data_IF_054515407482
#
_entry.id   IF_054515407482
#
_cell.length_a   1.000
_cell.length_b   1.000
_cell.length_c   1.000
_cell.angle_alpha   90.00
_cell.angle_beta   90.00
_cell.angle_gamma   90.00
#
_symmetry.space_group_name_H-M   'P 1'
#
loop_
_entity.id
_entity.type
_entity.pdbx_description
1 polymer ?
#
# COMPACT_ATOMS: atom_id res chain seq x y z
N UNK A 1 2.60 -6.07 4.50
CA UNK A 1 3.69 -4.97 5.00
C UNK A 1 2.39 -4.14 6.36
N UNK A 2 1.92 -4.60 6.54
CA UNK A 2 1.57 -4.01 8.09
C UNK A 2 1.60 -4.25 8.74
N UNK A 3 2.45 -5.35 9.24
CA UNK A 3 2.72 -5.86 10.87
C UNK A 3 4.15 -4.91 11.05
N UNK A 4 5.22 -4.78 10.30
CA UNK A 4 6.19 -4.17 10.23
C UNK A 4 6.24 -2.71 10.37
N UNK A 5 5.09 -2.28 9.78
CA UNK A 5 5.14 -0.32 9.96
C UNK A 5 4.53 -0.61 11.41
N UNK A 6 3.51 -1.45 12.13
CA UNK A 6 3.30 -1.18 13.32
C UNK A 6 4.31 -1.09 14.62
N UNK A 7 4.92 -2.00 14.37
CA UNK A 7 6.42 -2.52 15.12
C UNK A 7 7.48 -1.10 14.97
N UNK A 8 7.67 -1.05 13.85
CA UNK A 8 8.84 0.01 13.27
C UNK A 8 8.72 1.26 13.74
N UNK A 9 7.14 1.72 13.47
CA UNK A 9 6.99 3.40 13.50
C UNK A 9 7.46 3.48 15.21
N UNK A 10 6.77 2.78 16.04
CA UNK A 10 6.90 3.39 17.40
C UNK A 10 8.52 3.47 17.48
N UNK A 11 9.25 2.63 17.43
CA UNK A 11 11.02 2.67 17.18
C UNK A 11 11.07 3.93 16.44
N UNK A 12 11.10 3.98 15.08
CA UNK A 12 11.63 5.56 13.95
C UNK A 12 10.89 6.75 15.43
N UNK A 13 10.03 6.36 15.71
CA UNK A 13 9.75 7.76 16.10
C UNK A 13 10.48 8.25 17.49
N UNK A 14 11.53 7.29 18.08
CA UNK A 14 12.69 7.85 19.48
C UNK A 14 13.33 8.51 18.41
N UNK A 15 13.11 8.73 17.04
CA UNK A 15 14.79 8.97 16.55
C UNK A 15 13.95 10.82 16.09
N UNK A 16 15.38 11.67 16.01
CA UNK A 16 14.89 13.10 16.21
C UNK A 16 14.34 13.58 14.70
N UNK A 17 13.77 14.66 14.94
CA UNK A 17 12.86 14.71 13.49
C UNK A 17 13.71 14.51 12.27
N UNK A 18 14.58 15.13 11.44
CA UNK A 18 15.00 15.09 10.63
C UNK A 18 15.27 13.52 10.16
N UNK A 19 16.12 12.65 11.18
CA UNK A 19 16.47 11.55 11.02
C UNK A 19 15.49 10.40 10.73
N UNK A 20 14.15 10.88 11.69
CA UNK A 20 12.99 10.30 11.29
C UNK A 20 11.78 10.68 9.81
N UNK A 21 11.85 11.73 9.44
CA UNK A 21 11.89 11.88 8.34
C UNK A 21 12.73 11.32 7.22
N UNK A 22 13.81 11.43 7.44
CA UNK A 22 14.85 10.09 6.03
C UNK A 22 14.76 8.98 6.46
N UNK A 23 14.53 8.14 7.50
CA UNK A 23 14.03 6.93 7.72
C UNK A 23 12.47 6.57 7.20
N UNK A 24 11.73 7.42 6.89
CA UNK A 24 10.10 7.70 6.06
C UNK A 24 10.80 7.62 4.68
N UNK A 25 11.44 8.29 4.10
CA UNK A 25 11.79 8.42 2.86
C UNK A 25 12.13 7.49 2.23
N UNK A 26 13.94 6.59 2.58
CA UNK A 26 13.65 5.50 2.39
C UNK A 26 12.50 4.36 2.04
N UNK A 27 11.82 4.25 3.00
CA UNK A 27 11.12 3.22 3.45
C UNK A 27 9.53 3.72 2.18
N UNK A 28 9.58 4.73 2.02
CA UNK A 28 9.24 4.90 0.83
C UNK A 28 9.51 4.94 -0.44
N UNK A 29 10.76 5.40 -0.72
CA UNK A 29 11.41 4.86 -1.69
C UNK A 29 11.22 3.57 -2.03
N UNK A 30 11.71 2.72 -1.34
CA UNK A 30 11.75 1.27 -1.17
C UNK A 30 10.42 0.76 -1.68
N UNK A 31 9.40 1.36 -1.12
CA UNK A 31 7.65 0.83 -1.23
C UNK A 31 7.42 1.44 -2.50
N UNK A 32 7.69 2.36 -3.06
CA UNK A 32 7.12 2.81 -4.23
C UNK A 32 7.48 2.57 -5.68
N UNK A 33 9.15 2.06 -5.40
CA UNK A 33 9.72 0.84 -6.16
C UNK A 33 9.56 -0.35 -6.56
N UNK A 34 9.00 -1.27 -5.36
CA UNK A 34 8.73 -2.39 -5.28
C UNK A 34 7.32 -2.60 -5.41
N UNK A 35 6.31 -2.01 -4.89
CA UNK A 35 4.87 -2.34 -5.04
C UNK A 35 4.22 -2.51 -6.60
N UNK A 36 4.62 -1.48 -7.15
CA UNK A 36 3.75 -1.55 -8.57
C UNK A 36 3.70 -2.94 -9.33
N UNK A 37 5.50 -3.02 -9.52
CA UNK A 37 5.90 -4.14 -10.15
C UNK A 37 5.23 -5.42 -9.34
N UNK A 38 5.29 -5.77 -8.50
CA UNK A 38 4.05 -6.78 -7.77
C UNK A 38 3.12 -6.57 -8.17
N UNK A 39 1.94 -5.67 -7.88
CA UNK A 39 1.14 -5.46 -8.37
C UNK A 39 0.35 -5.22 -10.29
N UNK A 40 1.41 -5.37 -10.72
CA UNK A 40 1.37 -5.64 -12.08
C UNK A 40 1.51 -7.44 -12.08
N UNK A 41 2.32 -7.98 -11.69
CA UNK A 41 2.52 -9.42 -11.67
C UNK A 41 1.31 -9.92 -10.98
N UNK A 42 0.46 -9.79 -10.18
CA UNK A 42 -0.51 -10.54 -9.08
C UNK A 42 -1.66 -10.14 -10.59
N UNK A 43 -1.39 -8.98 -10.64
CA UNK A 43 -2.70 -8.53 -11.45
C UNK A 43 -2.67 -9.16 -12.85
N UNK A 44 -2.01 -9.12 -13.44
CA UNK A 44 -1.28 -10.25 -14.81
C UNK A 44 -1.70 -11.47 -14.76
N UNK A 45 -1.56 -12.33 -13.35
CA UNK A 45 -1.48 -13.44 -13.33
C UNK A 45 -3.19 -14.02 -12.80
N UNK A 46 -3.51 -13.07 -12.18
CA UNK A 46 -5.36 -13.04 -12.00
C UNK A 46 -5.84 -12.84 -13.28
N UNK A 47 -5.62 -12.13 -14.42
CA UNK A 47 -6.28 -11.95 -15.45
C UNK A 47 -5.80 -13.15 -16.66
N UNK A 48 -5.06 -13.54 -16.63
CA UNK A 48 -4.54 -14.74 -17.41
C UNK A 48 -5.75 -15.39 -16.69
N UNK A 49 -5.85 -16.52 -15.30
CA UNK A 49 -6.92 -16.95 -14.63
C UNK A 49 -8.38 -17.04 -15.00
N UNK A 50 -8.68 -15.47 -15.22
CA UNK A 50 -10.20 -14.79 -15.56
C UNK A 50 -10.33 -15.40 -17.04
N UNK A 51 -9.46 -15.39 -18.11
CA UNK A 51 -9.30 -15.26 -19.51
C UNK A 51 -9.10 -17.09 -19.75
N UNK A 52 -8.71 -17.86 -19.10
CA UNK A 52 -8.99 -19.55 -19.41
C UNK A 52 -10.29 -19.88 -18.65
N UNK A 53 -10.91 -19.36 -17.41
CA UNK A 53 -12.17 -19.80 -17.15
C UNK A 53 -13.06 -18.64 -17.42
N UNK A 54 -13.37 -17.98 -18.58
CA UNK A 54 -13.93 -16.76 -18.69
C UNK A 54 -15.62 -17.36 -19.08
N UNK A 55 -15.87 -18.89 -19.10
CA UNK A 55 -17.10 -19.29 -19.13
C UNK A 55 -17.97 -19.60 -18.04
N UNK A 56 -16.92 -19.72 -16.56
CA UNK A 56 -17.61 -20.06 -15.86
C UNK A 56 -18.33 -19.14 -14.60
N UNK A 57 -18.39 -19.55 -13.95
CA UNK A 57 -19.13 -18.49 -12.70
C UNK A 57 -17.79 -17.89 -12.06
N UNK A 58 -16.79 -18.84 -12.01
CA UNK A 58 -15.42 -18.62 -10.73
C UNK A 58 -14.45 -17.56 -12.13
N UNK A 59 -14.87 -17.72 -13.41
CA UNK A 59 -13.79 -16.55 -14.43
C UNK A 59 -14.45 -15.09 -13.94
N UNK A 60 -15.77 -14.89 -13.77
CA UNK A 60 -16.51 -13.50 -13.23
C UNK A 60 -16.09 -12.83 -12.17
N UNK A 61 -15.27 -14.09 -11.29
CA UNK A 61 -14.66 -13.72 -9.52
C UNK A 61 -13.57 -13.43 -9.51
N UNK A 62 -12.43 -14.18 -10.64
CA UNK A 62 -11.29 -14.01 -11.02
C UNK A 62 -11.25 -12.18 -11.65
N UNK A 63 -12.09 -11.88 -12.40
CA UNK A 63 -12.00 -10.66 -13.03
C UNK A 63 -12.09 -9.75 -11.91
N UNK A 64 -12.99 -9.38 -11.11
CA UNK A 64 -13.45 -8.90 -10.50
C UNK A 64 -11.94 -8.85 -9.10
N UNK A 65 -11.31 -9.85 -8.98
CA UNK A 65 -10.56 -9.99 -8.49
C UNK A 65 -9.23 -9.24 -9.08
N UNK A 66 -9.03 -9.27 -10.05
CA UNK A 66 -8.14 -8.75 -11.24
C UNK A 66 -8.26 -7.15 -11.18
N UNK A 67 -9.39 -6.62 -11.28
CA UNK A 67 -10.04 -5.00 -11.34
C UNK A 67 -9.79 -4.96 -9.90
N UNK A 68 -10.03 -5.60 -9.13
CA UNK A 68 -9.71 -5.11 -7.16
C UNK A 68 -8.04 -4.71 -6.75
N UNK A 69 -7.46 -5.83 -7.63
CA UNK A 69 -5.96 -5.33 -8.02
C UNK A 69 -5.33 -4.34 -8.63
N UNK A 70 -6.17 -3.98 -9.61
CA UNK A 70 -5.67 -2.89 -10.53
C UNK A 70 -6.18 -1.30 -10.18
N UNK A 71 -6.99 -1.50 -9.15
CA UNK A 71 -8.14 -0.38 -8.45
C UNK A 71 -6.96 0.25 -7.10
N UNK A 72 -6.14 -0.83 -6.68
CA UNK A 72 -5.32 -0.07 -5.96
C UNK A 72 -4.26 1.02 -6.43
N UNK A 73 -4.10 1.06 -7.60
CA UNK A 73 -3.12 2.38 -8.37
C UNK A 73 -3.97 3.40 -8.01
N UNK A 74 -5.34 3.79 -8.77
CA UNK A 74 -5.84 5.01 -8.08
C UNK A 74 -6.03 5.94 -6.94
N UNK A 75 -6.37 4.60 -6.08
CA UNK A 75 -6.36 4.89 -4.79
C UNK A 75 -4.99 4.79 -3.80
N UNK A 76 -3.81 4.88 -4.22
CA UNK A 76 -2.27 5.46 -4.36
C UNK A 76 -2.27 6.47 -4.83
N UNK A 77 -2.24 6.70 -5.93
CA UNK A 77 -2.26 8.34 -6.44
C UNK A 77 -3.37 9.26 -5.87
N UNK A 78 -4.49 8.88 -5.18
CA UNK A 78 -5.33 9.93 -5.12
C UNK A 78 -5.46 9.53 -3.66
N UNK A 79 -4.97 9.16 -2.63
CA UNK A 79 -5.66 9.33 -1.26
C UNK A 79 -4.16 9.17 -1.03
N UNK A 80 -3.19 8.68 -1.10
CA UNK A 80 -1.84 8.54 -0.39
C UNK A 80 -0.96 9.14 -0.84
N UNK A 81 -0.32 9.81 -1.92
CA UNK A 81 0.33 10.65 -2.95
C UNK A 81 0.25 12.13 -2.20
N UNK A 82 -1.40 12.73 -1.82
CA UNK A 82 -0.74 13.84 -1.15
C UNK A 82 0.52 14.01 0.24
N UNK A 83 -0.18 13.28 1.10
CA UNK A 83 0.74 12.69 2.18
C UNK A 83 2.00 12.71 1.75
N UNK A 84 2.22 11.80 0.76
CA UNK A 84 3.50 11.70 0.64
C UNK A 84 4.34 13.15 0.48
N UNK A 85 3.48 13.75 -0.22
CA UNK A 85 4.14 15.25 -1.09
C UNK A 85 4.54 16.15 0.09
N UNK A 86 3.42 15.77 1.33
CA UNK A 86 3.95 17.22 2.28
C UNK A 86 4.87 16.17 3.18
N UNK A 87 5.17 14.89 3.38
CA UNK A 87 6.14 14.42 4.22
C UNK A 87 7.42 14.62 3.65
N UNK A 88 7.69 14.64 2.19
CA UNK A 88 8.72 14.95 1.53
C UNK A 88 9.59 16.15 1.69
N UNK A 89 8.19 17.72 1.52
CA UNK A 89 8.48 18.48 1.40
C UNK A 89 9.07 19.15 3.06
N UNK A 90 8.50 18.16 4.03
CA UNK A 90 9.06 18.39 5.18
C UNK A 90 10.59 17.38 5.79
N UNK A 91 10.80 16.93 4.78
CA UNK A 91 12.48 16.26 4.90
C UNK A 91 13.27 17.10 4.03
N UNK A 92 12.73 17.80 2.91
CA UNK A 92 13.22 18.78 2.27
C UNK A 92 13.98 19.87 3.15
N UNK A 93 13.15 20.47 4.12
CA UNK A 93 13.18 21.25 5.47
C UNK A 93 14.14 20.89 6.13
N UNK A 94 14.47 19.58 6.14
CA UNK A 94 15.08 18.72 7.68
C UNK A 94 13.91 18.75 8.98
N UNK A 95 12.63 19.19 8.55
CA UNK A 95 11.52 19.40 10.08
C UNK A 95 12.35 20.52 10.37
N UNK A 96 12.61 21.79 9.91
CA UNK A 96 13.14 23.52 10.42
C UNK A 96 11.61 23.93 10.59
N UNK A 97 10.98 24.71 11.34
CA UNK A 97 9.90 24.93 11.96
C UNK A 97 8.62 24.64 11.96
N UNK A 98 9.21 22.72 12.16
CA UNK A 98 7.57 22.15 12.28
C UNK A 98 7.74 21.50 13.52
N UNK A 99 6.78 21.78 14.01
CA UNK A 99 6.17 20.95 15.68
C UNK A 99 6.20 19.32 15.47
N UNK A 100 6.99 18.22 16.29
CA UNK A 100 7.59 17.41 16.16
C UNK A 100 6.07 16.20 16.21
N UNK A 101 4.97 16.83 17.08
CA UNK A 101 3.69 16.28 16.96
C UNK A 101 2.82 16.43 15.66
N UNK A 102 3.02 17.38 14.98
CA UNK A 102 2.67 17.57 13.16
C UNK A 102 3.14 16.42 12.29
N UNK A 103 4.84 16.31 12.59
CA UNK A 103 5.22 15.02 12.23
C UNK A 103 4.80 13.82 12.68
N UNK A 104 4.50 13.58 13.92
CA UNK A 104 3.98 12.30 14.42
C UNK A 104 2.36 12.05 13.74
N UNK A 105 1.68 12.98 13.67
CA UNK A 105 0.70 12.97 13.29
C UNK A 105 0.64 12.43 11.60
N UNK A 106 1.01 13.10 11.01
CA UNK A 106 1.57 13.08 9.38
C UNK A 106 1.88 11.71 8.76
N UNK A 107 2.64 11.59 10.32
CA UNK A 107 3.00 9.67 9.81
C UNK A 107 2.14 8.94 10.38
N UNK A 108 1.31 9.40 10.93
CA UNK A 108 0.04 8.52 11.77
C UNK A 108 -0.96 7.70 10.51
N UNK A 109 -1.16 9.06 10.05
CA UNK A 109 -2.05 8.94 8.71
C UNK A 109 -1.37 8.27 7.34
N UNK A 110 -0.17 8.47 7.45
CA UNK A 110 0.33 7.44 6.20
C UNK A 110 0.22 6.06 6.51
N UNK A 111 0.71 5.85 7.84
CA UNK A 111 0.27 4.46 8.47
C UNK A 111 -1.02 4.10 8.24
N UNK A 112 -1.80 5.09 8.63
CA UNK A 112 -3.31 4.56 8.38
C UNK A 112 -3.71 3.98 7.04
N UNK A 113 -3.21 5.15 6.26
CA UNK A 113 -3.79 4.82 4.58
C UNK A 113 -3.10 3.87 4.11
N UNK A 114 -1.84 3.33 4.57
CA UNK A 114 -1.21 2.18 4.14
C UNK A 114 -2.46 0.90 4.77
N UNK A 115 -2.56 0.79 5.61
CA UNK A 115 -2.90 0.17 6.66
C UNK A 115 -4.38 -0.24 5.67
N UNK A 116 -5.40 0.76 5.27
CA UNK A 116 -6.54 0.71 4.45
C UNK A 116 -6.09 0.28 3.22
N UNK A 117 -4.68 0.27 2.59
CA UNK A 117 -4.65 -0.35 1.20
C UNK A 117 -3.90 -1.90 1.28
N UNK A 118 -3.39 -2.43 2.50
CA UNK A 118 -3.37 -3.75 2.71
C UNK A 118 -4.55 -4.35 2.87
N UNK A 119 -5.61 -3.48 4.07
CA UNK A 119 -7.37 -4.64 3.68
C UNK A 119 -7.18 -4.85 2.23
N UNK A 120 -8.00 -3.72 1.55
CA UNK A 120 -8.44 -4.23 0.30
C UNK A 120 -7.42 -5.54 -0.64
N UNK A 121 -5.92 -4.69 -0.12
CA UNK A 121 -4.92 -6.46 -0.92
C UNK A 121 -5.40 -7.78 -0.38
N UNK A 122 -6.11 -7.68 1.01
CA UNK A 122 -6.37 -9.00 1.74
C UNK A 122 -7.28 -9.25 0.89
N UNK A 123 -8.88 -8.43 0.74
CA UNK A 123 -9.98 -9.04 0.52
C UNK A 123 -9.88 -9.34 -0.81
N UNK A 124 -9.14 -8.58 -1.85
CA UNK A 124 -8.70 -9.50 -2.90
C UNK A 124 -8.16 -10.95 -3.24
N UNK A 125 -7.18 -11.00 -2.56
CA UNK A 125 -6.41 -11.96 -2.04
C UNK A 125 -7.06 -13.40 -1.38
N UNK A 126 -8.36 -13.22 -0.82
CA UNK A 126 -9.27 -13.91 -0.26
C UNK A 126 -10.53 -14.05 -1.16
N UNK A 127 -11.09 -13.23 -2.01
CA UNK A 127 -11.80 -13.70 -3.07
C UNK A 127 -11.46 -14.37 -4.14
N UNK A 128 -9.76 -14.51 -4.28
CA UNK A 128 -9.26 -15.19 -5.40
C UNK A 128 -9.03 -16.54 -4.59
N UNK A 129 -8.65 -17.12 -3.80
CA UNK A 129 -8.85 -18.09 -2.63
C UNK A 129 -10.11 -18.66 -2.70
N UNK A 130 -11.34 -17.69 -2.30
CA UNK A 130 -12.32 -18.36 -2.43
C UNK A 130 -12.34 -19.02 -3.79
N UNK A 131 -12.47 -18.09 -4.72
CA UNK A 131 -12.52 -18.64 -6.57
C UNK A 131 -11.56 -20.50 -6.16
N UNK A 132 -10.59 -20.53 -5.74
CA UNK A 132 -9.99 -21.32 -5.83
C UNK A 132 -10.80 -22.46 -5.17
N UNK A 133 -10.86 -22.63 -4.00
CA UNK A 133 -11.89 -23.40 -2.98
C UNK A 133 -13.16 -23.85 -3.63
N UNK A 134 -13.74 -23.36 -4.09
CA UNK A 134 -14.92 -23.38 -4.71
C UNK A 134 -15.20 -23.96 -6.09
N UNK A 135 -13.70 -24.62 -6.45
CA UNK A 135 -13.86 -25.66 -7.35
C UNK A 135 -12.99 -26.77 -7.33
N UNK A 136 -12.61 -27.15 -6.12
CA UNK A 136 -12.31 -28.30 -5.57
C UNK A 136 -13.13 -28.98 -5.29
#
# INVERSE_FOLDING_TARGET
>A
MTCISRFVIPAIRQSPTPLLLSQWKDTYILGSRTAPYMALVNATAMAYVSYHFRSSSEGKLWALASVLAISIIPYTVVVVFPTNKFLEEWHEKEGLGIYRKDVDEKISEWTYKQSTRSCLTLTGGLLALFAVIRRS
#
